data_IF_440561620286
#
_entry.id   IF_440561620286
#
_cell.length_a   1.000
_cell.length_b   1.000
_cell.length_c   1.000
_cell.angle_alpha   90.00
_cell.angle_beta   90.00
_cell.angle_gamma   90.00
#
_symmetry.space_group_name_H-M   'P 1'
#
loop_
_entity.id
_entity.type
_entity.pdbx_description
1 polymer ?
#
# COMPACT_ATOMS: atom_id res chain seq x y z
N UNK A 1 23.98 -7.95 -6.18
CA UNK A 1 22.51 -8.48 -5.61
C UNK A 1 21.61 -7.51 -5.32
N UNK A 2 20.24 -7.20 -5.68
CA UNK A 2 19.32 -6.11 -5.24
C UNK A 2 18.24 -6.22 -4.39
N UNK A 3 18.16 -5.56 -3.19
CA UNK A 3 17.36 -5.91 -2.34
C UNK A 3 15.65 -5.99 -3.26
N UNK A 4 14.51 -6.50 -2.85
CA UNK A 4 13.23 -6.60 -3.70
C UNK A 4 12.28 -5.98 -2.85
N UNK A 5 11.20 -6.02 -2.95
CA UNK A 5 9.90 -5.51 -2.00
C UNK A 5 8.55 -6.01 -2.91
N UNK A 6 7.50 -6.44 -2.11
CA UNK A 6 6.46 -7.20 -2.23
C UNK A 6 5.54 -7.23 -0.98
N UNK A 7 4.37 -7.06 -1.02
CA UNK A 7 3.76 -6.06 -2.43
C UNK A 7 4.42 -4.59 -1.93
N UNK A 8 4.34 -3.94 -3.08
CA UNK A 8 4.74 -2.28 -3.58
C UNK A 8 3.80 -1.90 -3.69
N UNK A 9 3.85 -0.28 -3.36
CA UNK A 9 2.55 0.63 -3.66
C UNK A 9 1.80 0.65 -4.80
N UNK A 10 2.67 0.11 -5.99
CA UNK A 10 1.43 -0.14 -6.95
C UNK A 10 0.37 -0.81 -7.31
N UNK A 11 0.77 -2.28 -6.13
CA UNK A 11 -0.37 -3.39 -5.93
C UNK A 11 -1.02 -2.87 -5.10
N UNK A 12 -1.02 -2.05 -4.05
CA UNK A 12 -2.19 -1.40 -3.65
C UNK A 12 -2.95 -0.56 -4.47
N UNK A 13 -2.52 0.14 -5.09
CA UNK A 13 -2.85 1.18 -6.42
C UNK A 13 -3.99 -0.03 -7.06
N UNK A 14 -3.41 -0.96 -7.21
CA UNK A 14 -3.77 -2.35 -8.27
C UNK A 14 -5.33 -2.82 -7.62
N UNK A 15 -5.47 -2.99 -6.68
CA UNK A 15 -6.00 -3.67 -5.61
C UNK A 15 -7.04 -2.60 -5.51
N UNK A 16 -6.76 -1.40 -5.24
CA UNK A 16 -7.45 -0.40 -5.05
C UNK A 16 -8.60 0.13 -6.09
N UNK A 17 -7.87 -0.21 -7.64
CA UNK A 17 -8.75 0.40 -8.71
C UNK A 17 -9.60 -1.08 -8.82
N UNK A 18 -9.19 -2.63 -8.82
CA UNK A 18 -10.24 -3.35 -9.07
C UNK A 18 -11.46 -3.41 -7.77
N UNK A 19 -11.11 -3.03 -6.85
CA UNK A 19 -12.29 -3.18 -5.61
C UNK A 19 -13.26 -1.69 -6.20
N UNK A 20 -12.62 -0.56 -6.64
CA UNK A 20 -13.80 0.29 -7.08
C UNK A 20 -14.08 0.11 -8.18
N UNK A 21 -14.06 -0.36 -9.45
CA UNK A 21 -14.59 -0.97 -10.61
C UNK A 21 -15.45 -2.29 -10.14
N UNK A 22 -15.62 -3.09 -9.05
CA UNK A 22 -16.16 -3.77 -8.69
C UNK A 22 -17.89 -3.35 -8.41
N UNK A 23 -17.18 -2.25 -7.58
CA UNK A 23 -18.29 -1.62 -7.12
C UNK A 23 -19.09 -0.68 -7.20
N UNK A 24 -18.22 0.41 -8.20
CA UNK A 24 -19.23 1.14 -9.06
C UNK A 24 -19.56 0.91 -10.32
N UNK A 25 -18.55 -0.31 -10.85
CA UNK A 25 -18.67 -0.67 -12.42
C UNK A 25 -17.62 -0.43 -13.16
N UNK A 26 -17.16 -1.34 -13.85
CA UNK A 26 -15.97 -1.90 -14.56
C UNK A 26 -15.81 -0.65 -15.80
N UNK A 27 -16.98 0.03 -16.52
CA UNK A 27 -16.44 1.40 -17.01
C UNK A 27 -16.39 2.82 -16.23
N UNK A 28 -16.06 2.92 -15.17
CA UNK A 28 -15.44 3.95 -13.81
C UNK A 28 -14.22 4.11 -14.76
N UNK A 29 -13.85 5.00 -15.09
CA UNK A 29 -12.53 5.16 -14.52
C UNK A 29 -11.79 5.80 -13.79
N UNK A 30 -10.96 4.80 -13.04
CA UNK A 30 -9.86 4.74 -12.10
C UNK A 30 -8.88 5.26 -12.74
N UNK A 31 -8.07 6.65 -12.21
CA UNK A 31 -6.71 6.97 -12.41
C UNK A 31 -6.21 7.45 -11.02
N UNK A 32 -4.68 7.57 -10.97
CA UNK A 32 -3.94 7.67 -9.95
C UNK A 32 -3.33 9.08 -10.34
N UNK A 33 -3.62 10.08 -9.23
CA UNK A 33 -3.36 10.79 -8.62
C UNK A 33 -1.82 11.47 -9.07
N UNK A 34 -1.22 12.66 -9.30
CA UNK A 34 0.10 13.21 -9.30
C UNK A 34 0.77 12.38 -10.75
N UNK A 35 0.34 11.76 -11.41
CA UNK A 35 0.45 11.52 -12.90
C UNK A 35 0.98 12.00 -13.75
N UNK A 36 2.28 12.54 -14.12
CA UNK A 36 2.22 13.40 -14.86
C UNK A 36 2.22 13.11 -16.71
N UNK A 37 1.72 13.89 -17.22
CA UNK A 37 0.95 13.83 -18.91
C UNK A 37 0.15 12.44 -19.20
N UNK A 38 -0.92 12.39 -17.89
CA UNK A 38 -2.18 11.74 -17.80
C UNK A 38 -3.20 12.23 -18.32
N UNK A 39 -4.03 12.64 -19.23
CA UNK A 39 -4.92 13.69 -19.31
C UNK A 39 -6.24 13.01 -18.79
N UNK A 40 -7.15 14.26 -18.15
CA UNK A 40 -7.99 13.79 -17.02
C UNK A 40 -9.52 13.46 -17.99
N UNK A 41 -9.74 12.32 -17.34
CA UNK A 41 -10.99 11.72 -18.46
C UNK A 41 -11.66 12.62 -18.22
N UNK A 42 -12.98 12.23 -19.10
CA UNK A 42 -13.78 13.42 -19.87
C UNK A 42 -15.43 12.22 -18.96
N UNK A 43 -15.84 13.28 -17.93
CA UNK A 43 -17.14 13.22 -17.65
C UNK A 43 -16.64 12.36 -16.54
N UNK A 44 -17.98 11.45 -15.37
CA UNK A 44 -17.40 10.63 -14.03
C UNK A 44 -16.22 9.94 -13.73
N UNK A 45 -15.23 10.44 -13.01
CA UNK A 45 -13.96 9.10 -13.22
C UNK A 45 -14.04 9.66 -11.62
N UNK A 46 -13.07 8.27 -11.19
CA UNK A 46 -12.48 8.49 -9.58
C UNK A 46 -10.73 8.56 -9.35
N UNK A 47 -10.14 9.43 -8.47
CA UNK A 47 -8.75 9.79 -8.41
C UNK A 47 -8.16 9.47 -7.42
N UNK A 48 -7.24 8.23 -7.34
CA UNK A 48 -6.65 7.68 -6.05
C UNK A 48 -5.40 8.43 -6.16
N UNK A 49 -5.26 9.42 -4.66
CA UNK A 49 -4.18 10.12 -4.22
C UNK A 49 -3.47 9.22 -3.21
N UNK A 50 -2.19 8.16 -2.95
CA UNK A 50 -1.48 8.36 -1.59
C UNK A 50 -0.92 9.30 -1.33
N UNK A 51 -1.36 10.01 0.01
CA UNK A 51 -0.98 11.04 1.32
C UNK A 51 -0.25 10.93 1.60
N UNK A 52 -0.20 9.63 2.53
CA UNK A 52 1.14 9.17 3.47
C UNK A 52 1.21 8.14 3.68
N UNK A 53 2.40 7.73 4.32
CA UNK A 53 2.47 6.19 4.60
C UNK A 53 3.29 6.42 6.44
N UNK A 54 2.74 5.26 6.79
CA UNK A 54 3.47 5.55 7.89
C UNK A 54 3.14 4.16 8.84
N UNK A 55 4.14 3.92 9.73
CA UNK A 55 4.55 2.62 10.32
C UNK A 55 3.33 2.13 11.40
N UNK A 56 3.04 0.53 11.53
CA UNK A 56 2.44 0.12 12.42
C UNK A 56 2.92 -0.16 13.40
N UNK A 57 4.06 -1.26 13.13
CA UNK A 57 4.75 -1.55 14.05
C UNK A 57 6.38 -2.02 13.86
N UNK A 58 7.06 -2.68 14.56
CA UNK A 58 8.31 -2.92 14.34
C UNK A 58 8.38 -3.79 13.15
N UNK A 59 10.03 -3.90 12.58
CA UNK A 59 9.99 -4.73 11.11
C UNK A 59 10.29 -6.26 11.89
N UNK A 60 9.51 -7.22 11.40
CA UNK A 60 9.66 -8.47 11.57
C UNK A 60 10.57 -9.36 10.61
N UNK A 61 11.63 -10.00 11.30
CA UNK A 61 12.99 -10.58 10.60
C UNK A 61 12.53 -12.03 10.55
N UNK A 62 12.52 -12.39 9.77
CA UNK A 62 12.59 -13.94 9.39
C UNK A 62 14.19 -14.44 8.20
N UNK A 63 14.94 -15.38 8.58
CA UNK A 63 16.10 -15.84 8.03
C UNK A 63 15.68 -17.09 7.69
N UNK A 64 15.79 -17.24 5.83
CA UNK A 64 15.91 -18.44 5.11
C UNK A 64 17.60 -18.81 4.87
N UNK A 65 17.60 -19.42 5.39
CA UNK A 65 19.29 -20.05 5.89
C UNK A 65 19.16 -21.73 4.19
N UNK A 66 18.59 -21.68 3.35
CA UNK A 66 19.11 -22.28 2.09
C UNK A 66 19.28 -21.30 1.31
N UNK A 67 20.05 -22.18 0.37
CA UNK A 67 20.93 -21.45 -0.73
C UNK A 67 20.31 -21.22 -1.98
N UNK A 68 20.41 -19.85 -2.23
CA UNK A 68 20.46 -18.78 -1.66
C UNK A 68 20.04 -18.36 -0.31
N UNK A 69 20.75 -17.90 0.77
CA UNK A 69 20.50 -17.41 2.27
C UNK A 69 19.60 -16.28 1.90
N UNK A 70 18.86 -15.87 2.43
CA UNK A 70 17.69 -14.54 2.45
C UNK A 70 17.06 -14.26 3.64
N UNK A 71 17.31 -12.65 3.89
CA UNK A 71 16.56 -11.97 5.23
C UNK A 71 15.59 -11.71 4.91
N UNK A 72 14.34 -11.53 5.08
CA UNK A 72 12.79 -11.38 5.01
C UNK A 72 12.63 -10.18 5.95
N UNK A 73 12.26 -8.95 5.74
CA UNK A 73 12.24 -8.24 6.61
C UNK A 73 10.85 -7.54 6.36
N UNK A 74 10.00 -7.56 7.56
CA UNK A 74 8.13 -7.38 7.24
C UNK A 74 8.09 -6.25 7.86
N UNK A 75 7.32 -5.44 7.32
CA UNK A 75 6.63 -4.16 7.41
C UNK A 75 5.10 -3.66 7.87
N UNK A 76 4.58 -4.18 8.82
CA UNK A 76 3.75 -3.23 8.92
C UNK A 76 2.88 -2.16 8.61
N UNK A 77 2.42 -1.20 7.80
CA UNK A 77 2.39 -0.36 6.60
C UNK A 77 0.83 0.47 6.89
N UNK A 78 0.77 1.32 7.18
CA UNK A 78 -0.73 1.94 6.98
C UNK A 78 -0.35 3.14 5.84
N UNK A 79 -1.35 2.67 4.65
CA UNK A 79 -1.16 4.26 4.08
C UNK A 79 -2.29 4.66 3.95
N UNK A 80 -2.57 6.00 3.86
CA UNK A 80 -3.45 6.79 3.52
C UNK A 80 -4.02 7.25 2.05
N UNK A 81 -4.96 6.77 1.70
CA UNK A 81 -5.32 7.36 0.46
C UNK A 81 -6.46 8.56 0.31
N UNK A 82 -6.34 9.45 -0.45
CA UNK A 82 -7.25 10.22 -0.65
C UNK A 82 -8.08 9.51 -1.99
N UNK A 83 -9.18 9.50 -1.93
CA UNK A 83 -10.61 8.76 -2.81
C UNK A 83 -11.26 10.51 -3.57
N UNK A 84 -11.13 10.79 -4.66
CA UNK A 84 -11.97 11.71 -5.06
C UNK A 84 -13.00 11.32 -6.69
N UNK A 85 -14.03 11.21 -6.17
CA UNK A 85 -15.06 11.31 -6.59
C UNK A 85 -15.62 12.40 -7.88
N UNK A 86 -15.33 12.40 -9.04
CA UNK A 86 -15.65 13.51 -10.10
C UNK A 86 -17.09 12.89 -10.91
N UNK A 87 -18.13 14.53 -11.40
CA UNK A 87 -19.05 13.93 -12.29
C UNK A 87 -20.37 14.27 -11.34
N UNK A 88 -21.71 13.90 -12.14
CA UNK A 88 -22.57 13.52 -11.80
C UNK A 88 -23.33 13.15 -10.54
N UNK A 89 -22.50 11.92 -11.19
CA UNK A 89 -22.64 10.46 -9.98
C UNK A 89 -21.66 10.47 -8.70
N UNK A 90 -20.81 11.47 -8.38
CA UNK A 90 -19.95 11.92 -7.29
C UNK A 90 -20.49 11.23 -6.00
N UNK A 91 -21.46 12.23 -5.91
CA UNK A 91 -22.12 12.11 -4.63
C UNK A 91 -22.66 10.30 -4.12
N UNK A 92 -22.84 10.03 -5.00
CA UNK A 92 -23.24 8.86 -5.24
C UNK A 92 -22.28 7.40 -4.77
N UNK A 93 -21.34 7.79 -5.22
CA UNK A 93 -20.11 7.06 -5.94
C UNK A 93 -19.42 7.17 -4.41
N UNK A 94 -19.27 8.11 -3.65
CA UNK A 94 -18.57 8.59 -2.69
C UNK A 94 -19.36 7.86 -0.98
N UNK A 95 -20.80 7.51 -1.17
CA UNK A 95 -21.62 6.99 -0.44
C UNK A 95 -21.35 5.77 -0.92
N UNK A 96 -21.63 5.35 -1.48
CA UNK A 96 -21.37 3.57 -1.57
C UNK A 96 -19.72 3.06 -1.34
N UNK A 97 -18.61 4.22 -1.95
CA UNK A 97 -17.76 3.86 -1.08
C UNK A 97 -17.25 3.94 -0.01
N UNK A 98 -17.58 5.03 1.01
CA UNK A 98 -17.38 5.10 2.26
C UNK A 98 -18.15 3.61 3.22
N UNK A 99 -19.52 3.62 2.22
CA UNK A 99 -20.56 2.46 3.18
C UNK A 99 -19.66 1.21 3.18
N UNK A 100 -19.16 0.88 1.91
CA UNK A 100 -18.69 -0.92 1.99
C UNK A 100 -16.70 -0.66 2.30
N UNK A 101 -16.49 0.51 2.56
CA UNK A 101 -14.73 0.58 2.99
C UNK A 101 -15.25 -0.06 4.81
N UNK A 102 -16.28 0.37 4.88
CA UNK A 102 -16.60 0.62 6.48
C UNK A 102 -17.06 -0.95 6.95
N UNK A 103 -17.65 -1.51 5.70
CA UNK A 103 -18.05 -3.19 5.94
C UNK A 103 -17.38 -4.49 6.01
N UNK A 104 -17.75 -5.55 6.28
CA UNK A 104 -16.60 -6.90 5.69
C UNK A 104 -16.74 -6.84 4.36
N UNK A 105 -17.56 -6.25 3.89
CA UNK A 105 -17.39 -6.58 1.73
C UNK A 105 -15.98 -6.53 1.85
N UNK A 106 -15.76 -4.91 1.94
CA UNK A 106 -14.45 -4.93 1.79
C UNK A 106 -13.25 -5.34 2.17
N UNK A 107 -13.19 -5.78 3.43
CA UNK A 107 -12.10 -6.73 3.67
C UNK A 107 -12.33 -7.78 2.77
N UNK A 108 -13.25 -8.81 2.55
CA UNK A 108 -13.18 -9.81 1.60
C UNK A 108 -12.57 -9.68 0.43
N UNK A 109 -12.74 -8.23 -0.05
CA UNK A 109 -12.79 -7.97 -2.02
C UNK A 109 -11.26 -7.61 -1.92
N UNK A 110 -10.24 -6.79 -1.02
CA UNK A 110 -9.66 -6.43 -1.11
C UNK A 110 -8.23 -7.66 -0.57
N UNK A 111 -8.40 -8.70 -0.04
CA UNK A 111 -7.18 -9.40 0.20
C UNK A 111 -6.84 -10.33 -0.82
N UNK A 112 -5.67 -10.93 -0.49
CA UNK A 112 -4.73 -11.00 0.38
C UNK A 112 -3.78 -9.66 0.78
N UNK A 113 -3.55 -8.72 0.12
CA UNK A 113 -2.46 -7.69 0.17
C UNK A 113 -2.92 -6.42 0.31
N UNK A 114 -4.02 -5.79 0.67
CA UNK A 114 -4.63 -4.72 1.37
C UNK A 114 -5.76 -5.01 2.34
N UNK A 115 -5.88 -4.09 3.03
CA UNK A 115 -6.89 -4.64 4.44
C UNK A 115 -6.99 -2.78 4.27
N UNK A 116 -9.53 -2.66 4.71
CA UNK A 116 -8.99 -1.50 5.10
C UNK A 116 -9.15 -1.22 6.13
N UNK A 117 -8.37 -0.25 6.94
CA UNK A 117 -8.56 0.08 8.77
C UNK A 117 -9.75 1.07 8.70
N UNK A 118 -9.92 2.13 8.36
CA UNK A 118 -11.00 3.17 8.33
C UNK A 118 -11.24 4.04 7.09
N UNK A 119 -12.45 4.70 7.17
CA UNK A 119 -12.82 5.51 6.01
C UNK A 119 -13.40 6.89 6.35
N UNK A 120 -13.00 8.17 5.91
CA UNK A 120 -13.91 9.17 6.57
C UNK A 120 -15.36 9.39 5.99
N UNK A 121 -15.88 10.33 6.40
CA UNK A 121 -17.13 10.61 5.61
C UNK A 121 -16.84 11.44 4.38
N UNK A 122 -17.66 11.11 2.87
CA UNK A 122 -17.19 12.03 2.25
C UNK A 122 -17.68 13.92 2.76
N UNK A 123 -16.96 14.44 1.64
CA UNK A 123 -16.82 15.63 1.70
C UNK A 123 -17.19 16.05 0.35
N UNK A 124 -18.00 17.30 0.54
CA UNK A 124 -17.98 17.85 -0.77
C UNK A 124 -16.85 19.07 -1.12
N UNK A 125 -16.00 18.81 -1.99
CA UNK A 125 -15.30 20.00 -2.15
C UNK A 125 -15.29 21.19 -3.37
N UNK A 126 -15.78 21.99 -3.58
CA UNK A 126 -16.38 22.58 -5.15
C UNK A 126 -15.21 23.02 -5.88
N UNK A 127 -14.96 22.38 -6.66
CA UNK A 127 -13.72 22.65 -7.80
C UNK A 127 -14.51 23.69 -8.87
N UNK A 128 -13.68 24.84 -9.07
CA UNK A 128 -13.94 25.43 -10.47
C UNK A 128 -12.73 25.24 -11.58
N UNK A 129 -13.63 24.87 -12.69
CA UNK A 129 -13.02 24.03 -13.49
C UNK A 129 -12.11 25.22 -14.54
N UNK A 130 -11.26 25.12 -15.91
CA UNK A 130 -10.45 26.43 -16.21
C UNK A 130 -11.94 27.23 -17.13
N UNK A 131 -13.21 26.52 -16.97
CA UNK A 131 -13.90 27.20 -18.34
C UNK A 131 -14.85 28.09 -17.00
N UNK A 132 -14.46 28.66 -15.31
CA UNK A 132 -15.35 28.93 -14.77
C UNK A 132 -16.44 28.22 -14.40
N UNK A 133 -16.83 26.77 -14.47
CA UNK A 133 -17.64 26.15 -14.28
C UNK A 133 -17.72 25.23 -13.00
N UNK A 134 -18.57 25.00 -12.23
CA UNK A 134 -18.82 24.28 -10.74
C UNK A 134 -18.41 22.58 -11.44
N UNK A 135 -17.31 22.03 -11.28
CA UNK A 135 -17.64 20.45 -10.96
C UNK A 135 -18.01 19.93 -9.68
N UNK A 136 -18.70 19.09 -9.64
CA UNK A 136 -19.09 18.34 -8.58
C UNK A 136 -17.79 17.54 -8.07
N UNK A 137 -17.07 17.22 -6.84
CA UNK A 137 -16.08 16.74 -6.21
C UNK A 137 -16.37 16.51 -5.11
N UNK A 138 -16.18 15.04 -4.30
CA UNK A 138 -16.39 14.27 -3.46
C UNK A 138 -15.10 13.40 -2.70
N UNK A 139 -14.69 14.11 -2.04
CA UNK A 139 -13.56 13.41 -1.38
C UNK A 139 -13.43 12.59 0.04
N UNK A 140 -12.89 11.43 -0.03
CA UNK A 140 -13.11 10.57 0.70
C UNK A 140 -11.45 10.18 1.41
N UNK A 141 -11.25 10.31 2.32
CA UNK A 141 -10.23 10.15 2.88
C UNK A 141 -10.27 8.18 3.36
N UNK A 142 -9.35 7.56 3.15
CA UNK A 142 -9.30 6.07 3.18
C UNK A 142 -8.12 5.34 3.70
N UNK A 143 -7.98 4.55 4.90
CA UNK A 143 -6.48 4.23 5.31
C UNK A 143 -6.41 2.72 5.26
N UNK A 144 -5.71 2.42 4.73
CA UNK A 144 -5.43 0.93 4.47
C UNK A 144 -4.20 0.09 5.00
N UNK A 145 -3.87 -1.13 5.22
CA UNK A 145 -2.76 -1.43 6.24
C UNK A 145 -2.43 -2.54 4.91
N UNK A 146 -1.02 -2.68 4.14
CA UNK A 146 -0.42 -3.43 3.74
C UNK A 146 0.70 -3.49 4.06
N UNK A 147 1.57 -4.98 3.70
CA UNK A 147 2.56 -5.45 4.82
C UNK A 147 3.85 -5.99 3.91
N UNK A 148 4.71 -4.78 3.44
CA UNK A 148 5.73 -4.97 2.52
C UNK A 148 7.12 -5.91 3.33
N UNK A 149 6.68 -6.87 2.36
CA UNK A 149 8.27 -7.57 2.37
C UNK A 149 9.41 -7.43 1.82
N UNK A 150 10.52 -6.46 2.96
CA UNK A 150 11.55 -6.29 1.88
C UNK A 150 12.74 -7.80 2.00
N UNK A 151 12.97 -8.20 0.82
CA UNK A 151 14.27 -9.35 0.40
C UNK A 151 15.32 -8.98 0.01
N UNK A 152 16.29 -9.62 1.21
CA UNK A 152 17.90 -9.12 1.12
C UNK A 152 18.70 -10.63 0.86
N UNK A 153 18.97 -10.63 -0.25
CA UNK A 153 20.04 -12.18 -0.12
C UNK A 153 21.14 -11.42 0.64
N UNK A 154 21.61 -12.18 1.13
CA UNK A 154 22.89 -12.37 2.71
C UNK A 154 23.39 -13.87 2.70
N UNK A 155 25.05 -13.32 2.95
CA UNK A 155 25.50 -14.31 3.13
C UNK A 155 25.73 -14.87 4.64
N UNK A 156 25.92 -16.08 5.07
CA UNK A 156 26.08 -17.20 6.50
C UNK A 156 27.21 -17.58 6.06
N UNK A 157 27.88 -17.43 7.68
CA UNK A 157 29.08 -18.33 7.59
C UNK A 157 28.04 -19.90 8.10
N UNK A 158 28.59 -20.74 6.90
CA UNK A 158 28.30 -21.94 7.06
C UNK A 158 28.71 -22.70 8.26
N UNK A 159 29.81 -22.36 8.31
CA UNK A 159 30.65 -23.15 9.74
C UNK A 159 31.50 -21.92 9.94
N UNK A 160 31.68 -22.90 11.90
CA UNK A 160 32.49 -22.22 12.45
C UNK A 160 33.48 -23.12 12.69
N UNK A 161 34.68 -22.58 12.32
CA UNK A 161 36.16 -23.21 12.53
C UNK A 161 36.69 -22.82 13.34
N UNK A 162 36.60 -23.95 14.95
CA UNK A 162 37.06 -23.00 16.39
C UNK A 162 38.31 -24.11 16.54
N UNK A 163 39.69 -23.64 16.48
CA UNK A 163 40.97 -23.89 17.08
C UNK A 163 41.17 -24.09 18.20
N UNK A 164 41.22 -24.67 19.00
CA UNK A 164 41.37 -24.09 20.60
C UNK A 164 43.04 -25.02 20.81
N UNK A 165 43.84 -23.77 21.06
CA UNK A 165 45.18 -24.12 21.34
C UNK A 165 45.50 -23.81 22.83
N UNK A 166 45.48 -25.15 23.28
CA UNK A 166 46.32 -25.42 24.74
C UNK A 166 47.88 -24.79 24.58
N UNK A 167 47.32 -23.52 25.49
CA UNK A 167 48.81 -22.65 25.90
C UNK A 167 48.78 -23.30 27.30
N UNK A 168 49.96 -24.47 27.32
CA UNK A 168 50.46 -24.62 28.51
C UNK A 168 51.74 -23.59 28.58
N UNK A 169 51.94 -22.75 29.52
CA UNK A 169 52.29 -21.79 29.99
C UNK A 169 53.08 -22.74 31.11
N UNK A 170 54.33 -22.89 30.83
CA UNK A 170 55.48 -23.77 31.79
C UNK A 170 55.78 -21.95 32.30
N UNK A 171 55.67 -21.69 33.72
CA UNK A 171 56.55 -20.70 33.92
C UNK A 171 57.70 -21.64 34.92
N UNK A 172 58.76 -20.76 34.28
CA UNK A 172 60.21 -21.20 34.97
C UNK A 172 60.24 -20.77 36.15
N UNK A 173 60.44 -21.67 36.71
CA UNK A 173 60.75 -21.64 38.78
C UNK A 173 62.03 -20.61 38.64
#
# INVERSE_FOLDING_TARGET
MSATITPTPTDVYTALVAFIQTVLGSTVPVVQGINNRTPMPVGGFVLLTAISQSRLAWNYDSWVSENPSVLSSEMDTMIDVQIDCYGPSSAAWAATLVTLLRDSYACEQLQPNVQPLYADDARMLPLIDAEQQYEQRWMIHAIFQYNPVVTVPQQFAEALDATLYNVDEEFPA
#
